data_IF_723900558153
#
_entry.id   IF_723900558153
#
_cell.length_a   1.000
_cell.length_b   1.000
_cell.length_c   1.000
_cell.angle_alpha   90.00
_cell.angle_beta   90.00
_cell.angle_gamma   90.00
#
_symmetry.space_group_name_H-M   'P 1'
#
loop_
_entity.id
_entity.type
_entity.pdbx_description
1 polymer ?
#
# COMPACT_ATOMS: atom_id res chain seq x y z
N UNK A 1 2.34 -3.78 -16.69
CA UNK A 1 0.90 -2.65 -16.85
C UNK A 1 1.80 -2.05 -15.26
N UNK A 2 1.58 -0.95 -15.14
CA UNK A 2 1.98 -0.58 -13.56
C UNK A 2 0.65 0.46 -13.36
N UNK A 3 -0.08 -0.19 -11.97
CA UNK A 3 -1.34 0.74 -11.81
C UNK A 3 -0.74 1.77 -10.43
N UNK A 4 -1.42 3.11 -10.29
CA UNK A 4 -1.30 4.13 -9.12
C UNK A 4 -2.16 4.12 -8.62
N UNK A 5 -2.27 3.70 -7.26
CA UNK A 5 -3.50 3.79 -6.10
C UNK A 5 -3.19 4.92 -5.53
N UNK A 6 -3.96 5.14 -4.27
CA UNK A 6 -4.32 5.95 -3.98
C UNK A 6 -5.40 5.23 -2.40
N UNK A 7 -4.80 5.23 -1.35
CA UNK A 7 -4.93 4.90 -0.11
C UNK A 7 -5.01 5.88 0.79
N UNK A 8 -6.66 5.83 1.57
CA UNK A 8 -6.89 6.57 2.59
C UNK A 8 -7.25 5.74 4.09
N UNK A 9 -5.96 6.39 4.83
CA UNK A 9 -5.96 5.64 5.91
C UNK A 9 -6.80 6.30 6.77
N UNK A 10 -6.95 5.69 8.16
CA UNK A 10 -7.91 5.71 9.53
C UNK A 10 -7.47 7.16 10.09
N UNK A 11 -6.76 7.76 9.71
CA UNK A 11 -6.01 9.16 10.53
C UNK A 11 -6.36 10.31 9.23
N UNK A 12 -7.35 9.95 8.26
CA UNK A 12 -7.33 10.41 6.93
C UNK A 12 -6.24 11.44 6.16
N UNK A 13 -5.01 10.66 6.72
CA UNK A 13 -3.88 10.40 5.30
C UNK A 13 -3.89 10.02 4.24
N UNK A 14 -3.29 10.62 3.21
CA UNK A 14 -3.44 9.72 2.28
C UNK A 14 -2.17 9.16 1.61
N UNK A 15 -2.21 8.21 1.39
CA UNK A 15 -0.79 7.13 0.77
C UNK A 15 -1.02 6.71 -0.49
N UNK A 16 -0.12 7.38 -1.21
CA UNK A 16 -0.07 7.47 -2.66
C UNK A 16 1.27 6.25 -3.03
N UNK A 17 0.88 5.18 -4.02
CA UNK A 17 1.73 4.17 -4.23
C UNK A 17 1.26 3.78 -6.04
N UNK A 18 2.72 2.86 -6.30
CA UNK A 18 2.46 2.44 -7.74
C UNK A 18 2.85 1.18 -7.53
N UNK A 19 2.39 0.29 -8.25
CA UNK A 19 2.60 -1.06 -8.02
C UNK A 19 2.18 -1.89 -9.58
N UNK A 20 2.79 -2.91 -9.64
CA UNK A 20 2.73 -3.95 -11.25
C UNK A 20 1.42 -5.28 -10.85
N UNK A 21 1.48 -5.52 -9.56
CA UNK A 21 0.31 -6.23 -8.96
C UNK A 21 -0.06 -5.86 -7.24
N UNK A 22 -1.33 -5.66 -7.97
CA UNK A 22 -2.07 -5.04 -6.53
C UNK A 22 -2.74 -5.98 -5.47
N UNK A 23 -3.24 -7.26 -5.71
CA UNK A 23 -3.50 -7.87 -5.24
C UNK A 23 -2.03 -8.69 -4.16
N UNK A 24 -0.36 -8.90 -4.56
CA UNK A 24 0.26 -9.11 -3.87
C UNK A 24 0.61 -7.55 -2.96
N UNK A 25 0.89 -6.74 -3.39
CA UNK A 25 1.12 -5.77 -2.57
C UNK A 25 0.03 -5.23 -1.58
N UNK A 26 -1.43 -5.50 -1.60
CA UNK A 26 -2.34 -5.26 -0.41
C UNK A 26 -2.74 -6.60 0.58
N UNK A 27 -1.88 -7.59 0.34
CA UNK A 27 -1.66 -8.77 0.67
C UNK A 27 -0.29 -8.66 1.65
N UNK A 28 0.66 -8.26 0.74
CA UNK A 28 1.84 -7.74 1.75
C UNK A 28 1.98 -6.42 3.12
N UNK A 29 0.99 -5.90 2.65
CA UNK A 29 0.48 -4.49 3.29
C UNK A 29 -0.24 -5.10 4.47
N UNK A 30 -0.59 -5.84 4.60
CA UNK A 30 -1.91 -6.62 5.57
C UNK A 30 -1.02 -7.74 6.32
N UNK A 31 -0.55 -8.52 6.12
CA UNK A 31 0.60 -9.46 6.48
C UNK A 31 1.72 -10.24 6.60
N UNK A 32 2.53 -8.71 5.67
CA UNK A 32 4.01 -8.56 5.77
C UNK A 32 4.57 -7.39 6.23
N UNK A 33 4.46 -7.56 8.01
CA UNK A 33 4.95 -6.02 8.58
C UNK A 33 6.04 -5.59 8.07
N UNK A 34 7.55 -5.96 7.26
CA UNK A 34 8.51 -5.90 6.91
C UNK A 34 8.60 -5.56 5.61
N UNK A 35 7.14 -5.29 4.60
CA UNK A 35 7.03 -5.15 3.75
C UNK A 35 6.28 -3.41 3.25
N UNK A 36 5.84 -3.60 4.66
CA UNK A 36 4.73 -1.79 4.49
C UNK A 36 5.92 -1.01 4.12
N UNK A 37 5.17 0.05 3.71
CA UNK A 37 6.01 1.20 3.46
C UNK A 37 6.20 2.08 4.86
N UNK A 38 7.21 2.71 4.74
CA UNK A 38 7.78 2.85 6.12
C UNK A 38 7.00 4.22 6.45
N UNK A 39 5.57 4.54 5.77
CA UNK A 39 4.51 5.43 6.34
C UNK A 39 3.28 5.01 6.05
N UNK A 40 2.87 3.49 6.28
CA UNK A 40 1.78 2.94 6.98
C UNK A 40 1.96 2.01 8.10
N UNK A 41 1.65 2.28 8.86
CA UNK A 41 1.78 1.94 10.34
C UNK A 41 0.74 0.34 10.06
#
# INVERSE_FOLDING_TARGET
MFYFYILRCSDNSLYCGQTNGLERRVNGHNFDNKKSSKYTP
#
